data_IF_081442355639
#
_entry.id   IF_081442355639
#
_cell.length_a   1.000
_cell.length_b   1.000
_cell.length_c   1.000
_cell.angle_alpha   90.00
_cell.angle_beta   90.00
_cell.angle_gamma   90.00
#
_symmetry.space_group_name_H-M   'P 1'
#
loop_
_entity.id
_entity.type
_entity.pdbx_description
1 polymer ?
#
# COMPACT_ATOMS: atom_id res chain seq x y z
N UNK A 1 -28.07 -7.04 12.13
CA UNK A 1 -27.45 -6.88 13.85
C UNK A 1 -26.77 -6.00 13.90
N UNK A 2 -26.09 -5.01 12.55
CA UNK A 2 -25.18 -3.70 13.01
C UNK A 2 -26.60 -2.62 12.75
N UNK A 3 -27.50 -2.57 11.81
CA UNK A 3 -28.90 -1.69 11.65
C UNK A 3 -29.14 -1.53 12.84
N UNK A 4 -29.83 -2.71 13.58
CA UNK A 4 -30.68 -2.25 15.26
C UNK A 4 -29.74 -1.89 16.18
N UNK A 5 -28.61 -1.68 16.46
CA UNK A 5 -27.43 -1.25 16.80
C UNK A 5 -27.48 0.25 16.70
N UNK A 6 -27.18 0.35 15.82
CA UNK A 6 -27.51 2.07 15.10
C UNK A 6 -28.72 2.64 15.02
N UNK A 7 -29.81 1.84 15.22
CA UNK A 7 -30.91 2.60 14.92
C UNK A 7 -31.33 2.83 16.75
N UNK A 8 -30.63 2.21 18.19
CA UNK A 8 -30.32 2.34 19.28
C UNK A 8 -29.81 3.55 19.93
N UNK A 9 -28.74 4.23 19.23
CA UNK A 9 -27.77 5.71 19.09
C UNK A 9 -28.87 6.41 19.12
N UNK A 10 -28.85 7.47 20.29
CA UNK A 10 -28.57 8.97 20.06
C UNK A 10 -28.17 9.65 19.05
N UNK A 11 -29.03 10.86 19.08
CA UNK A 11 -28.37 11.29 17.66
C UNK A 11 -26.94 11.97 18.27
N UNK A 12 -26.64 12.47 18.64
CA UNK A 12 -25.85 12.56 19.71
C UNK A 12 -24.57 11.81 19.34
N UNK A 13 -24.86 10.58 19.56
CA UNK A 13 -23.76 8.93 19.44
C UNK A 13 -23.54 9.10 18.15
N UNK A 14 -24.53 9.15 17.24
CA UNK A 14 -24.32 9.08 15.66
C UNK A 14 -23.55 10.13 15.35
N UNK A 15 -23.46 11.37 15.82
CA UNK A 15 -22.21 12.35 15.62
C UNK A 15 -20.98 11.78 15.32
N UNK A 16 -21.04 11.42 16.81
CA UNK A 16 -19.54 11.18 17.52
C UNK A 16 -18.86 10.08 16.67
N UNK A 17 -20.03 9.02 16.15
CA UNK A 17 -19.82 7.87 15.57
C UNK A 17 -19.12 8.47 14.11
N UNK A 18 -19.93 9.18 13.56
CA UNK A 18 -19.71 9.54 12.51
C UNK A 18 -18.25 10.25 12.27
N UNK A 19 -18.04 11.25 13.40
CA UNK A 19 -16.79 12.05 13.02
C UNK A 19 -15.36 10.88 13.40
N UNK A 20 -15.73 10.22 14.62
CA UNK A 20 -14.72 8.70 14.69
C UNK A 20 -14.66 8.11 13.63
N UNK A 21 -15.67 7.94 13.05
CA UNK A 21 -15.00 7.15 11.14
C UNK A 21 -14.38 8.11 10.51
N UNK A 22 -14.72 9.17 9.86
CA UNK A 22 -14.10 10.03 9.44
C UNK A 22 -13.07 10.06 9.53
N UNK A 23 -12.43 10.27 10.82
CA UNK A 23 -11.00 11.10 11.57
C UNK A 23 -10.17 9.26 11.48
N UNK A 24 -11.06 8.24 11.46
CA UNK A 24 -10.07 6.76 11.12
C UNK A 24 -9.88 6.86 9.77
N UNK A 25 -10.51 7.15 8.49
CA UNK A 25 -10.48 7.37 7.50
C UNK A 25 -9.40 8.09 6.65
N UNK A 26 -9.37 9.40 7.30
CA UNK A 26 -8.67 10.30 6.84
C UNK A 26 -7.16 10.16 7.81
N UNK A 27 -6.71 9.53 9.01
CA UNK A 27 -5.83 9.40 9.45
C UNK A 27 -5.30 8.18 8.63
N UNK A 28 -5.63 7.04 8.61
CA UNK A 28 -5.01 6.05 7.72
C UNK A 28 -4.18 5.87 6.64
N UNK A 29 -5.16 7.03 5.67
CA UNK A 29 -4.45 8.15 4.02
C UNK A 29 -3.23 8.85 4.72
N UNK A 30 -3.31 9.40 6.23
CA UNK A 30 -1.47 9.89 6.46
C UNK A 30 -0.63 8.68 7.11
N UNK A 31 -0.97 7.67 7.55
CA UNK A 31 -0.35 6.60 8.03
C UNK A 31 0.53 5.91 6.82
N UNK A 32 -0.69 5.31 5.94
CA UNK A 32 -0.42 4.45 4.74
C UNK A 32 0.80 5.34 4.01
N UNK A 33 1.09 6.53 3.87
CA UNK A 33 1.63 7.97 3.00
C UNK A 33 3.51 7.61 3.80
N UNK A 34 3.39 7.19 4.87
CA UNK A 34 4.84 6.67 6.11
C UNK A 34 5.48 5.57 5.46
N UNK A 35 4.59 4.57 5.35
CA UNK A 35 4.85 3.71 4.35
C UNK A 35 6.15 3.22 3.34
N UNK A 36 6.91 3.48 3.62
CA UNK A 36 8.34 3.14 2.58
C UNK A 36 8.28 3.30 0.97
N UNK A 37 8.98 4.94 0.60
CA UNK A 37 9.56 5.09 -0.29
C UNK A 37 10.46 3.83 -0.85
N UNK A 38 10.16 2.32 -0.39
CA UNK A 38 10.99 1.59 -0.80
C UNK A 38 10.80 1.36 -2.27
N UNK A 39 11.70 1.80 -3.05
CA UNK A 39 11.62 1.30 -4.45
C UNK A 39 11.03 0.24 -4.86
N UNK A 40 10.02 0.08 -5.67
CA UNK A 40 9.17 -1.17 -6.11
C UNK A 40 10.28 -1.61 -6.61
N UNK A 41 11.43 -1.25 -7.17
CA UNK A 41 12.70 -2.45 -7.81
C UNK A 41 13.66 -2.67 -7.02
N UNK A 42 13.71 -2.27 -5.70
CA UNK A 42 14.67 -2.76 -5.00
C UNK A 42 14.73 -4.71 -4.84
N UNK A 43 13.07 -4.95 -5.07
CA UNK A 43 13.47 -6.31 -4.96
C UNK A 43 14.50 -7.40 -6.15
N UNK A 44 14.65 -6.29 -7.13
CA UNK A 44 15.55 -6.94 -8.52
C UNK A 44 17.05 -6.38 -8.16
N UNK A 45 17.28 -5.99 -7.20
CA UNK A 45 19.10 -5.54 -7.14
C UNK A 45 19.74 -7.32 -6.74
N UNK A 46 20.42 -7.00 -7.82
CA UNK A 46 21.20 -8.21 -7.79
C UNK A 46 20.51 -9.71 -8.28
N UNK A 47 19.53 -10.04 -9.04
CA UNK A 47 18.58 -10.66 -9.75
C UNK A 47 18.86 -10.76 -11.04
N UNK A 48 19.51 -9.48 -11.97
CA UNK A 48 20.02 -8.93 -13.13
C UNK A 48 21.13 -9.71 -13.48
N UNK A 49 21.88 -11.04 -12.55
CA UNK A 49 22.99 -11.15 -13.02
C UNK A 49 24.47 -10.60 -13.27
N UNK A 50 24.41 -10.11 -11.78
CA UNK A 50 25.38 -9.08 -11.63
C UNK A 50 27.01 -9.64 -11.78
N UNK A 51 27.31 -10.83 -12.35
CA UNK A 51 28.37 -11.07 -12.83
C UNK A 51 28.98 -10.61 -14.25
N UNK A 52 27.63 -10.96 -15.21
CA UNK A 52 27.18 -10.44 -16.72
C UNK A 52 27.41 -9.31 -17.12
N UNK A 53 28.42 -8.53 -18.25
CA UNK A 53 28.11 -7.27 -19.23
C UNK A 53 26.86 -7.25 -19.53
N UNK A 54 26.38 -6.59 -19.74
CA UNK A 54 25.55 -6.02 -20.87
C UNK A 54 25.54 -6.92 -22.10
N UNK A 55 26.79 -6.42 -22.38
CA UNK A 55 26.98 -6.77 -24.06
C UNK A 55 27.20 -8.55 -23.97
N UNK A 56 27.42 -9.08 -22.98
CA UNK A 56 27.33 -10.74 -22.95
C UNK A 56 25.77 -11.12 -22.99
N UNK A 57 25.09 -10.30 -22.18
CA UNK A 57 23.53 -10.70 -22.14
C UNK A 57 22.70 -10.64 -23.72
N UNK A 58 23.44 -9.20 -24.60
CA UNK A 58 23.11 -9.23 -25.44
C UNK A 58 23.13 -10.16 -26.84
N UNK A 59 24.24 -10.91 -26.67
CA UNK A 59 25.01 -12.14 -27.41
C UNK A 59 24.45 -13.11 -26.95
N UNK A 60 23.85 -13.85 -25.53
CA UNK A 60 23.53 -14.58 -25.07
C UNK A 60 21.63 -14.54 -26.31
N UNK A 61 21.03 -13.36 -25.96
CA UNK A 61 19.91 -13.18 -27.09
C UNK A 61 20.04 -13.59 -28.18
N UNK A 62 21.02 -13.24 -28.98
CA UNK A 62 21.19 -13.11 -29.98
C UNK A 62 21.51 -14.47 -30.88
N UNK A 63 22.13 -15.73 -29.90
CA UNK A 63 22.25 -16.83 -30.02
C UNK A 63 20.54 -17.64 -30.46
N UNK A 64 20.74 -18.30 -31.62
CA UNK A 64 19.29 -18.96 -32.32
C UNK A 64 19.13 -20.28 -31.60
#
# INVERSE_FOLDING_TARGET
>A
MYMSVLSSLSVDEKLDLIAKLTNSIRNTYTKEQDIETEDPFACYEGDWGGNMSAEEYADDLRKP
#
